data_IF_638273654619
#
_entry.id   IF_638273654619
#
_cell.length_a   1.000
_cell.length_b   1.000
_cell.length_c   1.000
_cell.angle_alpha   90.00
_cell.angle_beta   90.00
_cell.angle_gamma   90.00
#
_symmetry.space_group_name_H-M   'P 1'
#
loop_
_entity.id
_entity.type
_entity.pdbx_description
1 polymer ?
#
# COMPACT_ATOMS: atom_id res chain seq x y z
N UNK A 1 -11.81 22.78 -5.05
CA UNK A 1 -11.31 23.61 -4.01
C UNK A 1 -10.31 24.43 -4.81
N UNK A 2 -9.42 24.61 -5.95
CA UNK A 2 -9.53 25.42 -6.87
C UNK A 2 -10.25 26.16 -7.13
N UNK A 3 -11.18 26.04 -7.30
CA UNK A 3 -12.87 27.21 -7.89
C UNK A 3 -13.13 27.79 -6.74
N UNK A 4 -13.36 27.08 -5.47
CA UNK A 4 -13.42 27.82 -4.31
C UNK A 4 -12.55 28.57 -4.08
N UNK A 5 -11.41 28.63 -3.59
CA UNK A 5 -10.25 29.67 -3.87
C UNK A 5 -10.39 30.70 -4.57
N UNK A 6 -10.30 30.58 -6.25
CA UNK A 6 -10.28 31.73 -6.91
C UNK A 6 -11.64 32.91 -6.78
N UNK A 7 -13.24 31.80 -5.97
CA UNK A 7 -14.30 32.74 -5.83
C UNK A 7 -14.19 33.99 -4.85
N UNK A 8 -12.88 33.26 -3.58
CA UNK A 8 -12.63 33.92 -1.96
C UNK A 8 -11.96 35.10 -1.69
N UNK A 9 -11.09 34.85 -2.78
CA UNK A 9 -9.78 35.48 -2.71
C UNK A 9 -9.59 36.53 -3.74
N UNK A 10 -9.36 37.70 -3.27
CA UNK A 10 -9.28 39.04 -4.39
C UNK A 10 -7.55 38.35 -5.23
N UNK A 11 -7.66 38.49 -6.61
CA UNK A 11 -6.52 38.57 -7.73
C UNK A 11 -5.38 39.66 -7.07
N UNK A 12 -5.47 40.43 -6.06
CA UNK A 12 -4.47 40.89 -5.19
C UNK A 12 -3.63 39.47 -4.20
N UNK A 13 -4.44 38.91 -3.36
CA UNK A 13 -3.85 37.71 -2.52
C UNK A 13 -3.78 36.96 -3.16
N UNK A 14 -4.13 36.52 -4.16
CA UNK A 14 -3.27 35.60 -4.82
C UNK A 14 -2.24 35.84 -5.04
N UNK A 15 -1.82 36.89 -5.93
CA UNK A 15 -0.68 37.44 -5.89
C UNK A 15 0.57 37.63 -5.36
N UNK A 16 -0.04 38.19 -3.91
CA UNK A 16 0.49 38.00 -2.96
C UNK A 16 0.81 37.03 -2.00
N UNK A 17 0.20 35.89 -1.83
CA UNK A 17 0.86 34.59 -1.76
C UNK A 17 1.47 33.96 -2.60
N UNK A 18 1.33 33.98 -4.21
CA UNK A 18 2.41 33.48 -4.79
C UNK A 18 3.95 34.02 -4.67
N UNK A 19 3.83 35.25 -4.36
CA UNK A 19 5.02 36.28 -4.27
C UNK A 19 5.48 35.49 -2.69
N UNK A 20 4.78 35.55 -1.68
CA UNK A 20 5.78 34.69 -0.62
C UNK A 20 6.07 33.18 -0.89
N UNK A 21 5.54 32.47 -1.63
CA UNK A 21 5.88 31.63 -1.39
C UNK A 21 7.00 31.25 -2.32
N UNK A 22 7.05 32.15 -3.46
CA UNK A 22 8.23 32.37 -4.17
C UNK A 22 9.43 32.38 -3.56
N UNK A 23 9.42 33.81 -2.30
CA UNK A 23 10.45 34.32 -2.00
C UNK A 23 10.96 33.52 -0.59
N UNK A 24 9.67 32.40 -0.24
CA UNK A 24 10.23 31.58 0.79
C UNK A 24 11.09 30.40 0.64
N UNK A 25 10.99 29.80 -0.73
CA UNK A 25 10.86 28.67 -1.77
C UNK A 25 12.84 29.16 -2.04
N UNK A 26 12.51 30.63 -2.51
CA UNK A 26 14.36 30.94 -2.91
C UNK A 26 14.89 31.13 -1.34
N UNK A 27 14.73 31.80 -0.32
CA UNK A 27 15.50 31.91 1.08
C UNK A 27 15.36 30.51 1.58
N UNK A 28 15.25 29.56 0.85
CA UNK A 28 15.26 27.90 1.68
C UNK A 28 16.39 27.45 1.08
N UNK A 29 17.01 27.82 -0.14
CA UNK A 29 18.15 28.02 -1.28
C UNK A 29 19.36 29.23 -0.76
N UNK A 30 19.24 29.52 -0.69
CA UNK A 30 19.61 31.16 -0.55
C UNK A 30 19.36 32.15 0.68
N UNK A 31 19.60 31.55 1.74
CA UNK A 31 19.06 31.89 3.13
C UNK A 31 19.73 33.54 3.37
N UNK A 32 21.12 33.71 2.35
CA UNK A 32 22.20 34.98 2.46
C UNK A 32 21.49 36.03 1.45
N UNK A 33 20.55 35.42 0.59
CA UNK A 33 19.98 37.12 -0.16
C UNK A 33 18.70 36.44 0.52
N UNK A 34 17.76 35.98 0.42
CA UNK A 34 16.68 35.96 0.65
C UNK A 34 16.12 36.73 2.09
N UNK A 35 16.85 36.31 2.64
CA UNK A 35 16.26 36.54 4.41
C UNK A 35 15.04 37.85 4.71
N UNK A 36 15.69 39.17 4.09
CA UNK A 36 15.57 40.19 4.42
C UNK A 36 14.46 40.43 3.81
N UNK A 37 13.66 40.01 2.46
CA UNK A 37 12.68 40.02 1.57
C UNK A 37 11.47 39.75 2.66
N UNK A 38 11.21 38.73 3.31
CA UNK A 38 10.45 38.20 4.53
C UNK A 38 10.35 38.10 5.83
N UNK A 39 9.26 39.05 6.39
CA UNK A 39 9.19 39.02 7.71
C UNK A 39 8.52 38.19 8.07
N UNK A 40 8.10 37.85 9.34
CA UNK A 40 7.25 37.00 9.97
C UNK A 40 6.63 37.82 11.32
N UNK A 41 5.05 38.15 11.06
CA UNK A 41 4.75 38.83 12.34
C UNK A 41 4.52 37.51 13.51
N UNK A 42 4.14 38.32 14.76
CA UNK A 42 3.74 37.64 16.07
C UNK A 42 2.86 36.67 16.01
N UNK A 43 1.59 36.59 14.73
CA UNK A 43 0.39 35.56 15.02
C UNK A 43 1.62 34.44 13.24
N UNK A 44 2.82 34.51 13.11
CA UNK A 44 3.21 33.91 12.48
C UNK A 44 3.00 34.09 10.95
N UNK A 45 2.12 34.96 10.59
CA UNK A 45 1.67 35.22 8.75
C UNK A 45 3.32 36.32 8.56
N UNK A 46 3.54 35.66 7.28
CA UNK A 46 4.81 36.21 6.64
C UNK A 46 3.93 37.75 5.86
N UNK A 47 4.93 38.67 5.47
CA UNK A 47 4.94 39.79 5.53
C UNK A 47 6.04 39.95 4.17
N UNK A 48 5.57 40.69 3.49
CA UNK A 48 6.86 40.86 2.47
C UNK A 48 7.48 42.49 2.82
N UNK A 49 8.70 42.84 2.97
CA UNK A 49 9.11 44.07 2.96
C UNK A 49 9.99 43.85 2.15
N UNK A 50 10.03 43.90 0.78
CA UNK A 50 10.80 44.24 0.00
C UNK A 50 10.79 43.14 -1.68
N UNK A 51 10.94 44.00 -2.49
CA UNK A 51 11.13 42.63 -3.76
C UNK A 51 12.39 42.39 -4.29
N UNK A 52 12.89 41.42 -4.42
CA UNK A 52 13.84 41.43 -5.22
C UNK A 52 13.86 41.69 -7.01
N UNK A 53 14.80 42.30 -7.49
CA UNK A 53 14.47 43.12 -9.23
C UNK A 53 14.35 42.12 -9.77
N UNK A 54 13.41 42.17 -11.12
CA UNK A 54 12.13 41.51 -11.89
C UNK A 54 13.88 40.54 -12.51
N UNK A 55 14.90 40.95 -12.75
CA UNK A 55 16.23 40.68 -14.01
C UNK A 55 16.80 39.63 -12.82
N UNK A 56 17.05 39.98 -11.45
CA UNK A 56 17.78 39.61 -10.28
C UNK A 56 18.71 38.11 -10.81
N UNK A 57 19.50 37.50 -11.30
CA UNK A 57 20.05 35.98 -12.06
C UNK A 57 20.03 35.18 -10.14
N UNK A 58 19.86 35.22 -9.64
CA UNK A 58 19.75 34.47 -8.12
C UNK A 58 18.36 34.30 -8.40
N UNK A 59 17.30 34.98 -8.70
CA UNK A 59 15.98 34.89 -8.68
C UNK A 59 15.26 33.67 -10.03
N UNK A 60 16.15 34.36 -10.82
CA UNK A 60 16.14 33.21 -11.77
C UNK A 60 16.50 32.14 -11.98
N UNK A 61 17.67 31.64 -11.26
CA UNK A 61 18.04 30.59 -10.71
C UNK A 61 16.64 29.43 -10.09
N UNK A 62 16.94 30.45 -8.98
CA UNK A 62 15.66 29.84 -7.75
C UNK A 62 14.49 29.25 -8.43
N UNK A 63 13.51 30.22 -9.53
CA UNK A 63 12.58 30.17 -10.33
C UNK A 63 12.55 28.52 -11.36
N UNK A 64 14.45 28.20 -11.94
CA UNK A 64 14.62 27.40 -12.73
C UNK A 64 14.56 25.90 -11.61
N UNK A 65 15.03 26.04 -10.32
CA UNK A 65 14.66 25.13 -9.53
C UNK A 65 13.57 24.53 -9.13
N UNK A 66 12.62 25.55 -8.82
CA UNK A 66 10.99 25.41 -8.40
C UNK A 66 10.37 25.24 -9.34
N UNK A 67 10.45 25.15 -10.44
CA UNK A 67 10.04 24.70 -11.68
C UNK A 67 10.69 22.94 -11.76
N UNK A 68 11.69 22.55 -11.40
CA UNK A 68 11.91 20.82 -10.99
C UNK A 68 11.21 20.46 -9.88
N UNK A 69 11.13 21.59 -9.05
CA UNK A 69 10.23 20.63 -7.42
C UNK A 69 9.00 20.64 -8.09
N UNK A 70 8.02 21.82 -8.84
CA UNK A 70 6.60 21.46 -9.32
C UNK A 70 6.60 19.89 -10.14
N UNK A 71 7.67 19.74 -11.21
CA UNK A 71 7.50 18.48 -11.76
C UNK A 71 8.23 17.30 -10.99
N UNK A 72 8.89 17.43 -9.80
CA UNK A 72 8.74 16.07 -9.18
C UNK A 72 7.39 16.40 -8.22
N UNK A 73 6.73 17.08 -8.23
CA UNK A 73 5.46 16.78 -7.56
C UNK A 73 4.03 16.32 -8.36
N UNK A 74 4.24 16.93 -9.33
CA UNK A 74 3.21 16.47 -10.50
C UNK A 74 3.45 14.89 -10.80
N UNK A 75 4.66 14.68 -10.80
CA UNK A 75 5.23 12.93 -11.33
C UNK A 75 4.65 12.22 -10.28
N UNK A 76 5.11 12.59 -9.01
CA UNK A 76 4.72 11.64 -7.70
C UNK A 76 2.75 11.95 -8.15
N UNK A 77 2.67 12.68 -8.46
CA UNK A 77 0.99 12.48 -8.22
C UNK A 77 0.27 12.08 -8.84
N UNK A 78 1.07 11.90 -10.31
CA UNK A 78 0.24 11.49 -11.62
C UNK A 78 1.22 9.58 -10.94
N UNK A 79 2.11 9.44 -10.73
CA UNK A 79 2.57 7.91 -10.30
C UNK A 79 1.24 7.90 -9.56
N UNK A 80 1.19 7.98 -8.02
CA UNK A 80 0.25 7.72 -6.86
C UNK A 80 -1.57 7.54 -7.97
N UNK A 81 -1.81 8.50 -8.38
CA UNK A 81 -3.34 7.99 -9.63
C UNK A 81 -3.30 7.50 -10.10
N UNK A 82 -2.07 6.96 -10.56
CA UNK A 82 -2.07 6.15 -11.67
C UNK A 82 -2.04 4.40 -10.72
N UNK A 83 -0.77 4.38 -10.13
CA UNK A 83 -0.99 3.28 -8.82
C UNK A 83 -2.21 2.76 -8.63
N UNK A 84 -3.09 3.95 -8.13
CA UNK A 84 -4.40 3.78 -7.03
C UNK A 84 -5.06 3.38 -8.39
N UNK A 85 -5.12 3.81 -9.66
CA UNK A 85 -6.25 2.83 -10.59
C UNK A 85 -5.79 1.71 -10.86
N UNK A 86 -4.50 1.42 -11.03
CA UNK A 86 -3.80 0.05 -11.55
C UNK A 86 -4.29 -0.98 -10.45
N UNK A 87 -4.10 -0.09 -9.38
CA UNK A 87 -4.49 -1.52 -7.83
C UNK A 87 -5.78 -1.61 -7.95
N UNK A 88 -6.78 -1.54 -8.39
CA UNK A 88 -8.38 -1.32 -8.43
C UNK A 88 -8.66 -3.18 -8.62
N UNK A 89 -7.90 -3.13 -9.87
CA UNK A 89 -8.61 -4.26 -10.15
C UNK A 89 -8.04 -5.96 -9.67
N UNK A 90 -6.55 -5.64 -9.30
CA UNK A 90 -6.20 -7.15 -9.00
C UNK A 90 -6.41 -7.00 -7.46
N UNK A 91 -6.90 -5.81 -6.69
CA UNK A 91 -6.90 -5.83 -5.23
C UNK A 91 -8.11 -6.43 -5.07
N UNK A 92 -9.61 -5.84 -6.37
CA UNK A 92 -10.84 -6.38 -5.96
C UNK A 92 -10.57 -8.32 -6.23
N UNK A 93 -10.10 -8.29 -6.87
CA UNK A 93 -9.95 -9.89 -7.65
C UNK A 93 -9.45 -11.17 -6.19
N UNK A 94 -7.96 -9.87 -6.04
CA UNK A 94 -7.79 -10.72 -4.93
C UNK A 94 -8.74 -10.66 -3.69
N UNK A 95 -9.17 -9.60 -3.10
CA UNK A 95 -10.30 -9.79 -2.16
C UNK A 95 -11.30 -10.73 -2.31
N UNK A 96 -11.97 -10.88 -3.40
CA UNK A 96 -13.11 -11.88 -4.20
C UNK A 96 -12.69 -13.33 -3.93
N UNK A 97 -11.26 -13.54 -4.36
CA UNK A 97 -10.93 -14.72 -4.47
C UNK A 97 -10.56 -15.04 -3.06
N UNK A 98 -9.46 -14.21 -2.20
CA UNK A 98 -9.36 -14.49 -0.52
C UNK A 98 -11.00 -14.96 0.22
N UNK A 99 -11.84 -14.34 -0.25
CA UNK A 99 -13.26 -14.71 0.51
C UNK A 99 -13.49 -16.05 0.64
N UNK A 100 -13.44 -16.93 -1.09
CA UNK A 100 -13.92 -17.32 -1.69
C UNK A 100 -13.31 -18.44 -0.93
N UNK A 101 -12.08 -18.68 -1.12
CA UNK A 101 -10.98 -19.52 -0.68
C UNK A 101 -10.75 -19.65 1.18
N UNK A 102 -10.94 -18.59 1.46
CA UNK A 102 -11.00 -18.70 2.93
C UNK A 102 -12.63 -19.28 3.13
N UNK A 103 -13.59 -19.13 2.95
CA UNK A 103 -15.22 -19.61 3.01
C UNK A 103 -14.50 -21.34 3.05
N UNK A 104 -14.46 -21.61 1.94
CA UNK A 104 -13.77 -23.06 1.19
C UNK A 104 -13.57 -23.63 2.59
N UNK A 105 -12.15 -23.16 2.88
CA UNK A 105 -11.41 -23.72 4.15
C UNK A 105 -11.74 -23.87 5.51
N UNK A 106 -13.11 -23.50 5.68
CA UNK A 106 -13.77 -23.12 6.58
C UNK A 106 -14.89 -24.14 6.72
N UNK A 107 -15.26 -24.45 5.39
CA UNK A 107 -16.32 -25.90 5.01
C UNK A 107 -15.66 -26.76 5.10
N UNK A 108 -14.64 -26.88 4.61
CA UNK A 108 -13.41 -27.86 4.41
C UNK A 108 -13.20 -28.39 5.86
N UNK A 109 -12.56 -28.00 6.64
CA UNK A 109 -12.20 -28.42 7.81
C UNK A 109 -13.38 -28.62 8.98
N UNK A 110 -14.67 -27.94 9.30
CA UNK A 110 -15.64 -28.54 9.85
C UNK A 110 -15.91 -29.53 9.19
N UNK A 111 -15.96 -29.83 7.96
CA UNK A 111 -16.60 -31.12 7.26
C UNK A 111 -15.60 -32.16 7.81
N UNK A 112 -14.49 -32.16 7.93
CA UNK A 112 -13.16 -33.03 8.65
C UNK A 112 -13.29 -32.90 9.95
N UNK A 113 -13.73 -32.25 10.59
CA UNK A 113 -13.80 -32.30 11.97
C UNK A 113 -15.20 -33.23 12.87
N UNK A 114 -16.50 -32.77 11.79
CA UNK A 114 -17.25 -33.62 11.95
C UNK A 114 -17.31 -35.36 11.40
N UNK A 115 -16.40 -35.44 10.41
CA UNK A 115 -16.27 -36.73 9.81
C UNK A 115 -15.25 -37.58 11.04
N UNK A 116 -14.25 -36.77 11.43
CA UNK A 116 -13.18 -37.77 12.28
C UNK A 116 -14.61 -37.70 13.67
N UNK A 117 -15.00 -37.16 13.83
CA UNK A 117 -15.96 -36.96 15.29
C UNK A 117 -16.65 -38.42 14.91
N UNK A 118 -17.72 -38.46 13.89
CA UNK A 118 -18.36 -39.78 13.53
C UNK A 118 -18.03 -40.64 13.02
N UNK A 119 -16.99 -41.02 12.59
CA UNK A 119 -15.92 -42.00 12.36
C UNK A 119 -15.43 -42.49 13.45
N UNK A 120 -14.86 -41.48 14.62
CA UNK A 120 -14.83 -41.88 16.18
C UNK A 120 -15.64 -42.73 16.72
N UNK A 121 -16.59 -41.93 16.87
CA UNK A 121 -17.97 -42.54 17.44
C UNK A 121 -18.79 -43.83 16.86
N UNK A 122 -18.30 -43.94 15.60
CA UNK A 122 -18.03 -45.63 15.57
C UNK A 122 -18.23 -46.69 15.63
N UNK A 123 -16.77 -46.74 16.15
CA UNK A 123 -15.35 -46.73 16.20
C UNK A 123 -15.86 -47.12 17.94
N UNK A 124 -16.28 -46.12 18.70
CA UNK A 124 -16.22 -46.01 20.02
C UNK A 124 -17.66 -47.10 20.16
N UNK A 125 -19.09 -46.86 19.56
CA UNK A 125 -20.05 -47.47 19.73
C UNK A 125 -20.00 -49.04 18.89
N UNK A 126 -19.16 -49.49 18.43
CA UNK A 126 -18.65 -50.99 17.56
C UNK A 126 -18.48 -51.93 18.68
N UNK A 127 -17.10 -51.42 20.03
CA UNK A 127 -16.52 -51.73 20.94
C UNK A 127 -17.87 -51.94 21.82
N UNK A 128 -18.51 -50.59 22.66
CA UNK A 128 -19.83 -50.51 23.10
C UNK A 128 -20.88 -51.93 22.72
N UNK A 129 -21.21 -51.85 21.37
CA UNK A 129 -21.88 -53.12 21.29
C UNK A 129 -21.51 -54.66 21.26
N UNK A 130 -20.36 -54.81 21.35
CA UNK A 130 -19.54 -55.98 21.32
C UNK A 130 -19.13 -56.35 22.69
N UNK A 131 -19.60 -55.91 23.38
CA UNK A 131 -19.28 -56.12 25.36
C UNK A 131 -20.60 -56.13 25.94
N UNK A 132 -21.76 -55.94 25.41
CA UNK A 132 -23.26 -55.90 26.15
C UNK A 132 -23.83 -56.88 25.23
N UNK A 133 -24.03 -57.58 24.45
CA UNK A 133 -24.64 -58.34 23.46
C UNK A 133 -24.72 -59.86 23.38
N UNK A 134 -25.88 -60.51 23.68
CA UNK A 134 -25.93 -61.73 24.06
C UNK A 134 -26.44 -62.53 22.45
N UNK A 135 -26.67 -62.34 21.39
CA UNK A 135 -26.90 -62.80 20.44
C UNK A 135 -25.43 -62.69 19.46
N UNK A 136 -26.01 -64.16 18.31
CA UNK A 136 -25.15 -64.72 17.52
C UNK A 136 -24.80 -63.81 16.25
N UNK A 137 -26.18 -63.15 15.76
CA UNK A 137 -25.96 -61.62 14.91
C UNK A 137 -25.38 -60.67 14.96
N UNK A 138 -24.41 -60.43 15.87
CA UNK A 138 -23.41 -59.71 16.55
C UNK A 138 -21.90 -59.76 16.16
N UNK A 139 -21.64 -60.94 15.61
CA UNK A 139 -20.03 -61.94 15.64
C UNK A 139 -19.90 -61.47 14.07
N UNK A 140 -21.46 -61.05 13.26
CA UNK A 140 -21.29 -60.82 11.83
C UNK A 140 -21.51 -59.51 11.38
N UNK A 141 -21.96 -58.76 12.64
CA UNK A 141 -22.17 -56.89 12.37
C UNK A 141 -20.89 -56.22 12.72
N UNK A 142 -19.81 -56.95 13.35
CA UNK A 142 -18.70 -56.01 14.08
C UNK A 142 -17.80 -55.47 12.50
N UNK A 143 -17.27 -56.51 11.12
CA UNK A 143 -16.79 -56.00 10.57
C UNK A 143 -17.35 -54.99 9.11
N UNK A 144 -18.67 -54.92 8.90
CA UNK A 144 -19.61 -54.18 8.80
C UNK A 144 -19.36 -52.53 9.62
N UNK A 145 -19.35 -52.36 10.47
CA UNK A 145 -19.09 -51.40 11.39
C UNK A 145 -18.11 -50.41 11.39
N UNK A 146 -16.68 -51.23 11.72
CA UNK A 146 -14.76 -51.29 11.04
C UNK A 146 -14.68 -50.55 9.99
N UNK A 147 -15.71 -51.36 8.87
CA UNK A 147 -14.97 -50.96 7.36
C UNK A 147 -15.67 -49.10 6.94
N UNK A 148 -16.65 -49.11 7.49
CA UNK A 148 -17.40 -47.74 7.55
C UNK A 148 -17.14 -46.72 8.44
N UNK A 149 -16.86 -46.73 9.59
CA UNK A 149 -15.47 -46.11 10.49
C UNK A 149 -14.68 -45.36 9.40
N UNK A 150 -13.24 -46.49 9.15
CA UNK A 150 -12.26 -46.12 8.92
C UNK A 150 -12.47 -45.45 7.61
N UNK A 151 -13.72 -45.51 6.53
CA UNK A 151 -14.12 -44.57 5.30
C UNK A 151 -13.54 -43.40 5.85
N UNK A 152 -15.11 -43.26 7.07
CA UNK A 152 -15.33 -42.11 7.24
C UNK A 152 -13.93 -41.25 7.66
N UNK A 153 -13.01 -41.89 8.21
CA UNK A 153 -12.26 -41.29 8.87
C UNK A 153 -11.04 -40.95 7.49
N UNK A 154 -10.92 -41.91 6.63
CA UNK A 154 -10.25 -41.35 5.29
C UNK A 154 -10.68 -40.27 4.94
N UNK A 155 -11.92 -40.27 4.61
CA UNK A 155 -12.84 -39.05 3.84
C UNK A 155 -12.31 -37.98 4.65
N UNK A 156 -12.08 -37.61 5.77
CA UNK A 156 -12.06 -36.52 6.81
C UNK A 156 -10.59 -36.31 6.28
N UNK A 157 -9.97 -37.08 6.30
CA UNK A 157 -8.03 -37.00 5.82
C UNK A 157 -8.17 -36.01 4.20
N UNK A 158 -8.84 -36.79 3.20
CA UNK A 158 -9.18 -36.17 1.94
C UNK A 158 -9.61 -34.80 2.08
N UNK A 159 -10.12 -34.33 2.90
CA UNK A 159 -10.73 -33.26 3.20
C UNK A 159 -9.64 -32.31 3.92
N UNK A 160 -8.65 -32.83 4.19
CA UNK A 160 -8.13 -31.71 5.59
C UNK A 160 -6.86 -31.64 4.29
N UNK A 161 -6.69 -32.60 3.20
CA UNK A 161 -5.94 -32.60 2.13
C UNK A 161 -6.28 -31.30 0.77
N UNK A 162 -7.39 -31.15 0.69
CA UNK A 162 -7.77 -30.13 0.20
C UNK A 162 -7.98 -28.94 0.64
N UNK A 163 -8.08 -29.22 1.80
CA UNK A 163 -8.00 -27.30 2.77
C UNK A 163 -6.79 -27.01 2.30
N UNK A 164 -5.58 -27.90 2.46
CA UNK A 164 -4.00 -27.20 2.61
C UNK A 164 -3.70 -26.75 0.71
N UNK A 165 -4.70 -27.42 -0.32
CA UNK A 165 -4.16 -26.92 -1.23
C UNK A 165 -4.82 -25.46 -1.66
N UNK A 166 -5.98 -25.18 -1.23
CA UNK A 166 -6.88 -24.12 -0.72
C UNK A 166 -5.72 -22.90 0.28
N UNK A 167 -5.09 -23.17 1.12
CA UNK A 167 -4.10 -22.42 1.59
C UNK A 167 -3.12 -22.01 0.72
N UNK A 168 -2.63 -22.77 0.40
CA UNK A 168 -1.52 -22.66 -1.06
C UNK A 168 -1.78 -21.93 -2.13
N UNK A 169 -2.93 -21.84 -2.60
CA UNK A 169 -3.85 -21.44 -3.69
C UNK A 169 -3.67 -19.49 -2.70
N UNK A 170 -4.33 -19.44 -1.69
CA UNK A 170 -4.14 -17.59 -1.00
C UNK A 170 -2.86 -17.89 -1.08
N UNK A 171 -1.66 -18.00 -0.74
CA UNK A 171 -0.23 -17.64 -0.67
C UNK A 171 -0.29 -17.57 -2.13
N UNK A 172 -0.39 -17.99 -3.25
CA UNK A 172 0.11 -17.56 -4.82
C UNK A 172 -0.80 -16.52 -4.89
N UNK A 173 -2.40 -16.15 -4.39
CA UNK A 173 -2.53 -14.86 -4.55
C UNK A 173 -2.09 -13.82 -4.11
N UNK A 174 -1.81 -13.99 -3.09
CA UNK A 174 -0.56 -12.57 -2.39
C UNK A 174 0.36 -12.45 -3.34
N UNK A 175 1.17 -13.30 -3.94
CA UNK A 175 2.36 -13.54 -4.80
C UNK A 175 2.08 -12.73 -5.98
N UNK A 176 0.92 -13.20 -6.35
CA UNK A 176 0.47 -12.78 -7.88
C UNK A 176 0.29 -11.17 -7.80
N UNK A 177 -0.47 -10.61 -6.50
CA UNK A 177 -0.49 -9.27 -6.24
C UNK A 177 0.33 -8.52 -5.94
N UNK A 178 1.39 -9.05 -5.47
CA UNK A 178 2.90 -7.98 -4.88
C UNK A 178 3.51 -8.19 -6.10
N UNK A 179 3.37 -9.04 -7.20
CA UNK A 179 3.82 -8.76 -8.85
C UNK A 179 3.42 -7.85 -10.04
N UNK A 180 2.18 -7.48 -9.03
CA UNK A 180 1.47 -6.86 -10.49
C UNK A 180 1.70 -5.43 -9.66
N UNK A 181 1.72 -4.98 -8.40
CA UNK A 181 2.38 -3.88 -7.78
C UNK A 181 3.28 -3.47 -7.47
N UNK A 182 4.74 -4.15 -8.06
CA UNK A 182 5.55 -3.86 -7.28
C UNK A 182 6.06 -1.92 -7.95
N UNK A 183 6.94 -1.95 -6.87
CA UNK A 183 7.56 -0.60 -6.74
C UNK A 183 8.11 0.28 -8.26
N UNK A 184 7.29 1.16 -9.05
CA UNK A 184 8.30 1.47 -10.34
C UNK A 184 8.82 2.53 -9.69
N UNK A 185 10.61 2.98 -10.38
CA UNK A 185 11.43 4.21 -10.15
C UNK A 185 10.27 5.46 -10.54
N UNK A 186 10.63 6.34 -10.29
CA UNK A 186 10.48 8.02 -10.82
C UNK A 186 11.39 8.33 -11.94
N UNK A 187 10.66 8.72 -13.01
CA UNK A 187 11.68 9.39 -13.97
C UNK A 187 11.50 10.91 -14.08
N UNK A 188 12.04 10.89 -14.06
CA UNK A 188 12.21 13.03 -14.13
C UNK A 188 12.63 13.14 -15.73
N UNK A 189 11.73 14.34 -16.30
CA UNK A 189 11.92 14.61 -18.01
C UNK A 189 14.02 14.13 -18.19
N UNK A 190 15.21 15.03 -17.56
CA UNK A 190 16.14 14.31 -18.10
C UNK A 190 17.12 13.49 -16.99
N UNK A 191 16.47 12.75 -15.70
CA UNK A 191 17.46 11.93 -14.88
C UNK A 191 16.26 10.82 -14.51
N UNK A 192 16.46 9.34 -14.44
CA UNK A 192 16.32 8.67 -13.70
C UNK A 192 17.20 8.51 -12.15
N UNK A 193 16.10 9.33 -11.54
CA UNK A 193 16.59 9.25 -10.32
C UNK A 193 15.70 8.04 -9.23
N UNK A 194 16.10 6.88 -8.57
CA UNK A 194 15.65 6.43 -7.54
C UNK A 194 15.45 6.69 -6.02
N UNK A 195 14.69 7.39 -6.19
CA UNK A 195 13.95 7.79 -4.55
C UNK A 195 13.47 6.73 -3.58
N UNK A 196 13.94 6.59 -2.24
CA UNK A 196 12.89 5.17 -2.12
C UNK A 196 12.81 5.91 -0.32
N UNK A 197 12.06 4.85 0.26
CA UNK A 197 10.96 4.83 1.26
C UNK A 197 9.77 5.56 1.00
N UNK A 198 9.16 6.59 2.48
CA UNK A 198 8.06 7.21 2.07
C UNK A 198 8.34 8.50 1.06
N UNK A 199 6.68 9.09 1.26
CA UNK A 199 7.04 10.02 0.34
C UNK A 199 7.49 11.29 0.97
N UNK A 200 7.72 11.60 2.47
CA UNK A 200 8.00 12.34 3.38
C UNK A 200 9.98 12.24 2.80
N UNK A 201 10.71 10.57 2.97
CA UNK A 201 11.94 10.53 2.70
C UNK A 201 12.40 10.74 1.11
N UNK A 202 11.08 10.41 0.39
CA UNK A 202 11.62 10.91 -1.07
C UNK A 202 11.35 12.34 -1.10
N UNK A 203 10.38 13.01 -0.99
CA UNK A 203 10.88 14.70 -0.69
C UNK A 203 12.33 15.16 -0.22
N UNK A 204 12.40 14.58 1.02
CA UNK A 204 13.86 14.86 1.55
C UNK A 204 15.04 14.94 0.65
N UNK A 205 15.14 13.50 0.28
CA UNK A 205 15.87 13.33 -0.98
C UNK A 205 15.98 14.00 -2.07
N UNK A 206 14.91 14.24 -2.57
CA UNK A 206 14.42 15.31 -3.47
C UNK A 206 15.05 16.48 -3.22
N UNK A 207 15.07 17.05 -1.89
CA UNK A 207 15.08 18.46 -1.71
C UNK A 207 16.69 18.45 -1.27
N UNK A 208 17.21 17.87 -1.44
CA UNK A 208 18.72 17.89 -1.28
C UNK A 208 19.40 17.64 -2.70
N UNK A 209 18.83 17.43 -3.46
CA UNK A 209 19.36 16.85 -5.11
C UNK A 209 19.25 18.61 -5.20
N UNK A 210 17.97 19.05 -5.05
CA UNK A 210 17.65 20.61 -5.96
C UNK A 210 18.82 21.24 -5.36
N UNK A 211 19.32 21.27 -4.33
CA UNK A 211 20.18 21.81 -3.23
C UNK A 211 21.33 22.03 -3.77
N UNK A 212 22.07 20.28 -4.42
CA UNK A 212 23.33 20.46 -4.86
C UNK A 212 23.47 20.98 -6.17
N UNK A 213 22.12 21.19 -7.26
CA UNK A 213 21.90 21.53 -8.37
C UNK A 213 22.33 22.90 -7.96
N UNK A 214 21.67 23.73 -6.95
CA UNK A 214 21.82 25.05 -7.32
C UNK A 214 22.89 25.18 -6.60
N UNK A 215 23.59 24.73 -5.52
CA UNK A 215 25.05 24.82 -5.35
C UNK A 215 26.23 24.74 -6.54
N UNK A 216 26.29 23.63 -7.53
CA UNK A 216 26.97 23.52 -8.66
C UNK A 216 26.54 24.72 -9.65
N UNK A 217 25.58 25.36 -9.74
CA UNK A 217 24.93 26.40 -10.73
C UNK A 217 25.67 27.83 -10.22
N UNK A 218 25.83 27.82 -8.47
CA UNK A 218 26.33 29.58 -8.14
C UNK A 218 27.71 28.85 -7.96
N UNK A 219 28.65 27.81 -8.49
CA UNK A 219 29.90 28.13 -8.18
C UNK A 219 30.91 27.99 -6.68
N UNK A 220 30.26 27.24 -6.25
CA UNK A 220 30.40 27.08 -4.69
C UNK A 220 31.01 25.52 -4.53
N UNK A 221 31.96 25.38 -5.72
CA UNK A 221 33.01 24.07 -5.75
C UNK A 221 34.26 24.23 -6.19
#
# INVERSE_FOLDING_TARGET
LLAYLERNLDPAEITEIRTISELRFARSFAPDAFSDYLTQNRNGQYEITALPAENDPLLYRVRSIRERDFMYIDTVQDYYATYAREMRIPYDSWREQSYDATMTLRELQGSARRRFIAGTAVLLGGIAAAANGQDYVTQTGGAIGAGAGAYVIKSGFDKLAEAKMHLESLQELGESLENEVAPRVIDLEDRTITLTGTVEEQYAQWREILADIYAAETGQL
#
